data_IF_145976113124
#
_entry.id   IF_145976113124
#
_cell.length_a   1.000
_cell.length_b   1.000
_cell.length_c   1.000
_cell.angle_alpha   90.00
_cell.angle_beta   90.00
_cell.angle_gamma   90.00
#
_symmetry.space_group_name_H-M   'P 1'
#
loop_
_entity.id
_entity.type
_entity.pdbx_description
1 polymer ?
#
# COMPACT_ATOMS: atom_id res chain seq x y z
N UNK A 1 29.53 -19.78 -13.43
CA UNK A 1 28.79 -20.49 -12.93
C UNK A 1 28.54 -19.54 -11.50
N UNK A 2 27.21 -18.77 -11.37
CA UNK A 2 26.60 -18.77 -9.98
C UNK A 2 25.90 -19.73 -9.59
N UNK A 3 26.16 -19.88 -8.57
CA UNK A 3 25.26 -21.18 -7.84
C UNK A 3 23.64 -20.53 -7.89
N UNK A 4 23.22 -21.13 -8.47
CA UNK A 4 21.84 -21.51 -8.61
C UNK A 4 21.32 -22.09 -7.25
N UNK A 5 20.31 -21.39 -6.34
CA UNK A 5 20.00 -22.00 -5.06
C UNK A 5 21.61 -22.67 -3.84
N UNK A 6 22.10 -21.45 -3.17
CA UNK A 6 22.89 -21.45 -2.12
C UNK A 6 22.17 -21.62 -0.91
N UNK A 7 21.20 -20.97 -0.84
CA UNK A 7 20.18 -21.04 0.40
C UNK A 7 18.71 -21.48 -0.18
N UNK A 8 17.94 -22.33 0.53
CA UNK A 8 16.70 -22.51 0.33
C UNK A 8 15.98 -21.64 1.15
N UNK A 9 14.70 -20.62 0.31
CA UNK A 9 13.85 -19.53 0.75
C UNK A 9 13.40 -19.85 2.23
N UNK A 10 12.75 -21.56 2.67
CA UNK A 10 12.06 -20.72 3.96
C UNK A 10 13.64 -20.68 5.01
N UNK A 11 15.20 -21.13 4.09
CA UNK A 11 15.85 -21.38 5.30
C UNK A 11 16.54 -19.70 5.84
N UNK A 12 15.82 -19.50 4.98
CA UNK A 12 16.36 -17.30 5.27
C UNK A 12 15.40 -16.55 5.82
N UNK A 13 14.02 -17.05 5.43
CA UNK A 13 12.61 -16.59 5.96
C UNK A 13 12.86 -15.75 7.36
N UNK A 14 13.39 -17.00 8.19
CA UNK A 14 13.66 -16.16 9.72
C UNK A 14 14.63 -15.04 9.63
N UNK A 15 15.45 -15.45 8.87
CA UNK A 15 16.58 -13.56 9.08
C UNK A 15 16.23 -12.69 8.58
N UNK A 16 15.29 -12.90 7.78
CA UNK A 16 14.55 -11.62 6.75
C UNK A 16 13.72 -11.35 7.80
N UNK A 17 12.55 -11.98 8.32
CA UNK A 17 11.67 -11.24 9.63
C UNK A 17 12.07 -10.89 10.42
N UNK A 18 13.55 -11.39 10.67
CA UNK A 18 14.13 -10.57 12.26
C UNK A 18 14.60 -9.32 11.40
N UNK A 19 15.31 -9.22 10.38
CA UNK A 19 15.34 -8.14 9.57
C UNK A 19 14.46 -6.77 9.41
N UNK A 20 13.25 -7.57 9.66
CA UNK A 20 11.93 -6.37 9.32
C UNK A 20 11.45 -6.02 10.75
N UNK A 21 10.95 -7.08 11.74
CA UNK A 21 11.09 -7.04 13.12
C UNK A 21 11.63 -5.84 13.72
N UNK A 22 13.13 -5.98 13.08
CA UNK A 22 14.67 -4.91 14.10
C UNK A 22 14.22 -3.35 12.87
N UNK A 23 13.55 -3.45 12.06
CA UNK A 23 13.51 -2.14 10.75
C UNK A 23 13.43 -0.74 12.23
N UNK A 24 13.01 -0.75 12.77
CA UNK A 24 13.24 0.45 13.69
C UNK A 24 13.96 0.82 14.48
N UNK A 25 15.61 0.18 14.63
CA UNK A 25 16.54 0.04 14.45
C UNK A 25 17.73 0.89 13.75
N UNK A 26 17.15 0.46 12.62
CA UNK A 26 17.74 1.12 11.36
C UNK A 26 17.42 1.81 10.88
N UNK A 27 16.27 2.47 11.22
CA UNK A 27 15.43 3.90 10.53
C UNK A 27 16.17 4.96 10.00
N UNK A 28 17.59 5.38 10.82
CA UNK A 28 18.46 6.42 10.73
C UNK A 28 19.93 6.01 9.23
N UNK A 29 19.37 4.99 8.94
CA UNK A 29 20.18 4.27 7.61
C UNK A 29 19.42 3.77 6.44
N UNK A 30 18.89 4.62 5.95
CA UNK A 30 18.25 5.34 4.69
C UNK A 30 18.70 3.74 3.86
N UNK A 31 19.82 3.36 3.11
CA UNK A 31 20.20 2.16 2.81
C UNK A 31 20.18 1.08 2.86
N UNK A 32 20.02 0.95 4.15
CA UNK A 32 19.83 -0.44 5.15
C UNK A 32 18.66 -0.49 5.04
N UNK A 33 17.75 0.31 5.27
CA UNK A 33 16.29 0.36 5.33
C UNK A 33 15.29 0.05 3.33
N UNK A 34 16.02 0.69 2.70
CA UNK A 34 15.98 0.36 1.18
C UNK A 34 16.08 -1.07 1.17
N UNK A 35 17.64 -1.36 1.33
CA UNK A 35 17.94 -3.16 0.85
C UNK A 35 16.90 -3.81 1.42
N UNK A 36 16.50 -3.65 2.50
CA UNK A 36 15.27 -4.77 3.29
C UNK A 36 14.48 -4.75 2.42
N UNK A 37 13.61 -3.54 2.53
CA UNK A 37 12.36 -3.00 1.62
C UNK A 37 12.57 -4.06 0.06
N UNK A 38 13.50 -3.79 -0.39
CA UNK A 38 13.80 -4.19 -1.82
C UNK A 38 13.75 -5.50 -1.94
N UNK A 39 14.52 -6.22 -0.74
CA UNK A 39 13.97 -8.04 -0.72
C UNK A 39 12.87 -7.94 -0.07
N UNK A 40 12.12 -7.46 0.95
CA UNK A 40 10.72 -7.90 0.80
C UNK A 40 9.86 -8.15 -0.43
N UNK A 41 9.71 -7.04 -1.24
CA UNK A 41 9.41 -6.30 -2.59
C UNK A 41 9.65 -7.83 -3.53
N UNK A 42 10.55 -8.69 -3.87
CA UNK A 42 11.34 -9.54 -4.10
C UNK A 42 10.75 -10.87 -3.59
N UNK A 43 11.02 -10.99 -2.77
CA UNK A 43 10.78 -12.13 -1.78
C UNK A 43 9.32 -12.20 -2.30
N UNK A 44 7.90 -11.11 -2.12
CA UNK A 44 6.74 -11.13 -2.48
C UNK A 44 6.71 -11.32 -4.77
N UNK A 45 6.98 -10.99 -5.03
CA UNK A 45 7.50 -11.12 -6.91
C UNK A 45 7.50 -12.66 -6.73
N UNK A 46 8.07 -13.29 -6.13
CA UNK A 46 8.86 -14.64 -6.43
C UNK A 46 8.09 -15.35 -5.93
N UNK A 47 7.24 -15.14 -5.13
CA UNK A 47 5.58 -16.02 -4.68
C UNK A 47 6.41 -17.34 -3.67
N UNK A 48 7.33 -16.65 -3.14
CA UNK A 48 8.48 -17.15 -2.22
C UNK A 48 7.21 -18.05 -0.51
N UNK A 49 8.00 -18.57 0.07
CA UNK A 49 6.98 -19.03 1.43
C UNK A 49 7.03 -17.83 2.49
N UNK A 50 6.51 -17.59 3.54
CA UNK A 50 5.76 -16.59 4.05
C UNK A 50 5.63 -15.32 3.57
N UNK A 51 5.56 -15.36 2.51
CA UNK A 51 5.74 -13.95 1.92
C UNK A 51 4.62 -12.93 2.03
N UNK A 52 2.92 -13.25 2.93
CA UNK A 52 2.07 -12.60 3.27
C UNK A 52 2.62 -11.83 4.65
N UNK A 53 3.24 -12.58 5.69
CA UNK A 53 3.52 -11.90 6.24
C UNK A 53 5.05 -10.95 6.70
N UNK A 54 5.81 -11.34 6.09
CA UNK A 54 6.63 -10.15 5.35
C UNK A 54 6.08 -9.03 4.59
N UNK A 55 5.22 -9.11 3.64
CA UNK A 55 5.12 -8.24 3.11
C UNK A 55 3.72 -7.61 3.92
N UNK A 56 2.81 -7.67 4.75
CA UNK A 56 1.92 -7.16 5.47
C UNK A 56 2.74 -6.28 6.69
N UNK A 57 3.81 -6.73 7.18
CA UNK A 57 4.89 -5.61 7.69
C UNK A 57 5.18 -4.79 7.03
N UNK A 58 5.48 -4.68 5.72
CA UNK A 58 6.48 -3.97 4.87
C UNK A 58 5.61 -2.74 4.45
N UNK A 59 4.38 -3.27 4.10
CA UNK A 59 3.28 -2.33 3.12
C UNK A 59 3.35 -1.25 4.19
N UNK A 60 2.81 -0.84 5.53
CA UNK A 60 2.72 0.66 6.09
C UNK A 60 4.17 1.17 5.81
N UNK A 61 5.47 0.80 5.67
CA UNK A 61 6.68 1.49 5.88
C UNK A 61 6.65 2.05 4.29
N UNK A 62 6.26 0.94 3.21
CA UNK A 62 6.13 1.74 1.69
C UNK A 62 5.14 2.53 1.61
N UNK A 63 4.22 2.41 2.22
CA UNK A 63 3.20 3.78 2.34
C UNK A 63 3.33 4.86 2.58
N UNK A 64 4.09 5.01 3.94
CA UNK A 64 4.53 6.28 4.74
C UNK A 64 5.91 6.65 3.62
N UNK A 65 6.57 5.76 3.23
CA UNK A 65 7.90 6.09 2.50
C UNK A 65 7.34 7.24 1.16
N UNK A 66 6.11 6.46 0.55
CA UNK A 66 5.63 6.80 -0.43
C UNK A 66 4.91 8.80 -0.45
N UNK A 67 4.59 8.47 0.76
CA UNK A 67 3.64 10.15 1.36
C UNK A 67 4.75 10.72 1.41
N UNK A 68 6.16 10.44 2.12
CA UNK A 68 7.17 11.35 2.47
C UNK A 68 7.89 11.43 1.25
N UNK A 69 8.28 10.71 0.31
CA UNK A 69 9.44 10.97 -0.23
C UNK A 69 8.64 11.51 -1.62
N UNK A 70 7.81 11.41 -1.74
CA UNK A 70 6.54 11.74 -2.69
C UNK A 70 7.24 11.33 -4.77
N UNK A 71 7.42 10.26 -4.08
CA UNK A 71 8.49 9.80 -5.86
C UNK A 71 7.22 9.04 -6.25
N UNK A 72 6.69 9.77 -7.65
CA UNK A 72 5.89 8.21 -8.76
C UNK A 72 6.06 6.80 -8.53
N UNK A 73 7.66 6.60 -8.51
CA UNK A 73 7.95 5.18 -8.46
C UNK A 73 7.62 3.88 -6.82
N UNK A 74 7.65 4.77 -5.72
CA UNK A 74 7.05 4.24 -4.63
C UNK A 74 5.98 4.82 -4.51
N UNK A 75 4.85 5.00 -5.45
CA UNK A 75 3.37 4.90 -5.51
C UNK A 75 3.28 3.77 -6.45
N UNK A 76 4.19 3.71 -7.47
CA UNK A 76 4.03 2.32 -8.14
C UNK A 76 4.57 0.96 -7.70
N UNK A 77 5.14 1.17 -6.67
CA UNK A 77 5.28 -0.29 -5.97
C UNK A 77 4.51 -0.42 -4.95
N UNK A 78 3.60 0.48 -4.39
CA UNK A 78 2.23 0.55 -3.42
C UNK A 78 1.47 0.01 -4.45
N UNK A 79 0.99 0.43 -5.36
CA UNK A 79 -0.21 0.13 -6.37
C UNK A 79 0.12 -0.94 -6.89
N UNK A 80 1.44 -1.45 -7.30
CA UNK A 80 1.94 -2.76 -7.59
C UNK A 80 1.89 -4.22 -6.71
N UNK A 81 1.71 -3.80 -5.65
CA UNK A 81 1.49 -4.84 -4.28
C UNK A 81 0.17 -4.98 -4.18
N UNK A 82 -0.55 -6.10 -4.33
CA UNK A 82 -1.44 -6.84 -4.23
C UNK A 82 -1.66 -7.36 -2.66
N UNK A 83 -0.76 -6.92 -1.70
CA UNK A 83 -0.87 -7.48 -0.22
C UNK A 83 -1.57 -6.71 0.77
N UNK A 84 -2.16 -5.51 0.35
CA UNK A 84 -3.38 -4.68 0.95
C UNK A 84 -4.48 -5.25 0.68
N UNK A 85 -4.78 -6.71 -0.20
CA UNK A 85 -6.07 -7.53 0.07
C UNK A 85 -5.84 -8.53 1.06
N UNK A 86 -4.81 -8.74 1.50
CA UNK A 86 -4.64 -10.05 2.68
C UNK A 86 -4.37 -9.24 3.73
N UNK A 87 -4.73 -8.24 4.25
CA UNK A 87 -5.33 -7.21 5.28
C UNK A 87 -6.28 -7.50 5.81
N UNK A 88 -6.40 -7.77 7.27
CA UNK A 88 -7.76 -7.85 8.16
C UNK A 88 -7.72 -6.92 8.58
N UNK A 89 -8.46 -6.03 7.78
CA UNK A 89 -9.17 -4.54 7.97
C UNK A 89 -10.07 -4.62 9.43
N UNK A 90 -10.38 -4.97 10.20
CA UNK A 90 -11.27 -5.73 11.47
C UNK A 90 -10.23 -6.07 12.22
N UNK A 91 -8.51 -6.08 12.11
CA UNK A 91 -7.57 -5.56 13.20
C UNK A 91 -7.37 -4.30 13.63
N UNK A 92 -7.53 -4.09 14.95
CA UNK A 92 -7.41 -2.90 15.62
C UNK A 92 -5.31 -2.38 15.40
N UNK A 93 -4.75 -3.74 15.43
CA UNK A 93 -3.34 -3.58 15.05
C UNK A 93 -2.80 -2.91 13.91
N UNK A 94 -3.66 -2.97 12.55
CA UNK A 94 -3.45 -2.55 11.58
C UNK A 94 -3.73 -0.85 11.49
N UNK A 95 -4.20 -0.26 12.55
CA UNK A 95 -4.59 1.07 12.58
C UNK A 95 -3.73 2.42 12.11
N UNK A 96 -2.58 2.37 12.41
CA UNK A 96 -2.07 3.05 11.85
C UNK A 96 -1.99 2.80 10.26
N UNK A 97 -1.96 1.33 9.70
CA UNK A 97 -1.92 1.42 8.20
C UNK A 97 -3.28 1.79 7.44
N UNK A 98 -4.29 1.69 8.33
CA UNK A 98 -5.37 2.46 8.03
C UNK A 98 -5.36 4.16 8.12
N UNK A 99 -5.11 4.82 9.15
CA UNK A 99 -4.40 6.07 8.78
C UNK A 99 -3.46 6.19 7.36
N UNK A 100 -2.61 5.45 6.82
CA UNK A 100 -1.71 5.50 6.09
C UNK A 100 -2.65 5.83 4.32
N UNK A 101 -3.09 4.63 4.21
CA UNK A 101 -4.31 4.66 3.50
C UNK A 101 -5.21 5.70 3.29
N UNK A 102 -5.92 6.20 3.84
CA UNK A 102 -6.47 7.47 4.21
C UNK A 102 -6.06 8.81 3.81
N UNK A 103 -4.71 9.01 4.53
CA UNK A 103 -3.60 9.98 3.92
C UNK A 103 -3.89 9.95 1.99
N UNK A 104 -3.22 8.29 1.73
CA UNK A 104 -3.23 8.35 0.35
C UNK A 104 -4.09 9.15 -0.73
N UNK A 105 -5.93 9.02 -0.24
CA UNK A 105 -6.80 9.16 -0.51
C UNK A 105 -6.90 11.16 -0.90
N UNK A 106 -5.89 11.93 -0.07
CA UNK A 106 -5.86 13.32 -0.01
C UNK A 106 -4.43 13.57 -0.66
N UNK A 107 -3.79 12.67 -0.79
CA UNK A 107 -2.82 12.83 -1.21
C UNK A 107 -2.56 13.36 -2.95
N UNK A 108 -2.12 14.76 -3.09
CA UNK A 108 -1.96 14.76 -4.80
C UNK A 108 -1.38 14.12 -6.26
N UNK A 109 -0.21 13.38 -5.41
CA UNK A 109 0.69 12.05 -5.80
C UNK A 109 -0.03 11.44 -6.11
N UNK A 110 -0.97 10.63 -5.28
CA UNK A 110 -2.00 9.80 -5.49
C UNK A 110 -3.03 9.82 -6.21
N UNK A 111 -3.33 11.39 -6.53
CA UNK A 111 -4.61 11.21 -6.64
C UNK A 111 -4.54 11.97 -8.74
N UNK A 112 -3.04 11.96 -8.87
CA UNK A 112 -2.46 12.63 -10.37
C UNK A 112 -1.63 11.41 -11.40
N UNK A 113 -1.55 10.28 -10.35
CA UNK A 113 -1.20 8.84 -11.09
C UNK A 113 -2.30 8.00 -11.62
N UNK A 114 -2.25 7.05 -12.55
CA UNK A 114 -3.52 6.09 -13.05
C UNK A 114 -3.57 5.15 -11.97
N UNK A 115 -1.94 5.23 -11.52
CA UNK A 115 -1.94 3.21 -10.60
C UNK A 115 -2.54 4.05 -9.62
N UNK A 116 -2.31 5.28 -9.14
CA UNK A 116 -2.64 5.94 -7.85
C UNK A 116 -4.39 5.54 -7.33
N UNK A 117 -5.39 6.47 -8.43
CA UNK A 117 -6.62 6.46 -8.55
C UNK A 117 -7.18 4.76 -8.54
N UNK A 118 -6.20 4.00 -9.58
CA UNK A 118 -7.03 2.51 -9.34
C UNK A 118 -7.12 2.07 -8.14
N UNK A 119 -5.37 2.09 -7.24
CA UNK A 119 -5.37 1.46 -6.03
C UNK A 119 -6.68 2.67 -5.11
N UNK A 120 -6.69 3.92 -5.33
CA UNK A 120 -8.32 5.04 -4.37
C UNK A 120 -9.11 4.02 -4.64
N UNK A 121 -9.50 3.76 -5.92
CA UNK A 121 -11.02 3.30 -6.23
C UNK A 121 -11.05 1.61 -5.34
N UNK A 122 -9.70 1.08 -5.61
CA UNK A 122 -9.41 -0.35 -4.56
C UNK A 122 -10.17 -0.30 -3.22
N UNK A 123 -9.48 0.37 -2.55
CA UNK A 123 -9.51 0.97 -1.03
C UNK A 123 -11.09 0.87 -0.82
N UNK A 124 -12.03 1.00 -1.60
CA UNK A 124 -13.54 1.04 -1.06
C UNK A 124 -14.17 -0.14 -0.84
N UNK A 125 -13.42 -0.87 -1.50
CA UNK A 125 -13.84 -2.57 -1.39
C UNK A 125 -13.47 -3.53 -0.24
N UNK A 126 -12.06 -2.60 0.60
CA UNK A 126 -11.55 -3.50 1.66
C UNK A 126 -12.18 -2.97 3.18
N UNK A 127 -13.10 -2.01 3.43
CA UNK A 127 -13.33 -2.05 4.65
C UNK A 127 -14.77 -0.91 4.12
N UNK A 128 -15.78 -0.97 5.05
CA UNK A 128 -16.78 0.20 5.10
C UNK A 128 -16.17 0.94 5.81
N UNK A 129 -14.98 1.26 6.94
CA UNK A 129 -14.96 1.77 7.95
C UNK A 129 -14.19 2.89 7.03
N UNK A 130 -12.92 2.74 5.99
CA UNK A 130 -12.57 3.05 4.76
C UNK A 130 -13.51 4.19 4.16
N UNK A 131 -14.31 3.42 4.06
CA UNK A 131 -15.52 4.04 2.84
C UNK A 131 -16.32 4.87 4.04
N UNK A 132 -16.33 5.00 4.70
CA UNK A 132 -17.16 6.01 5.53
C UNK A 132 -16.41 7.07 6.06
N UNK A 133 -15.09 6.98 6.23
CA UNK A 133 -13.83 7.98 6.74
C UNK A 133 -14.06 8.57 5.53
N UNK A 134 -13.60 7.93 4.21
CA UNK A 134 -13.17 8.69 3.16
C UNK A 134 -14.56 10.14 2.61
N UNK A 135 -15.49 9.15 2.45
CA UNK A 135 -16.87 10.03 2.33
C UNK A 135 -17.28 11.38 2.72
N UNK A 136 -16.66 11.05 3.97
CA UNK A 136 -16.72 12.13 5.52
C UNK A 136 -15.63 13.16 4.91
N UNK A 137 -14.26 12.48 4.22
CA UNK A 137 -13.60 13.82 4.23
C UNK A 137 -13.35 14.41 3.03
N UNK A 138 -13.27 14.09 2.57
CA UNK A 138 -13.65 14.39 0.69
C UNK A 138 -14.31 15.42 0.40
N UNK A 139 -15.73 15.95 0.97
CA UNK A 139 -16.12 17.12 0.77
C UNK A 139 -15.74 18.29 1.43
N UNK A 140 -14.84 17.78 2.56
CA UNK A 140 -13.69 19.00 2.93
C UNK A 140 -12.72 19.29 2.25
N UNK A 141 -12.52 18.68 1.46
CA UNK A 141 -11.17 18.75 0.10
C UNK A 141 -12.15 19.57 -1.01
N UNK A 142 -12.83 19.76 -1.30
CA UNK A 142 -13.76 20.03 -2.54
C UNK A 142 -13.33 21.62 -2.24
N UNK A 143 -13.95 22.79 -1.87
CA UNK A 143 -13.51 23.87 -1.68
C UNK A 143 -12.37 24.48 -1.74
N UNK A 144 -11.02 23.93 -1.54
CA UNK A 144 -10.06 24.23 -1.70
C UNK A 144 -9.44 23.51 -2.71
N UNK A 145 -9.93 22.54 -3.84
CA UNK A 145 -9.36 21.56 -4.64
C UNK A 145 -9.31 22.51 -5.72
N UNK A 146 -8.03 22.25 -6.63
CA UNK A 146 -7.82 22.51 -7.68
C UNK A 146 -8.81 21.80 -8.61
N UNK A 147 -9.66 21.95 -10.02
CA UNK A 147 -10.12 20.84 -11.23
C UNK A 147 -9.27 19.59 -11.12
N UNK A 148 -8.37 19.72 -11.40
CA UNK A 148 -7.55 18.69 -11.69
C UNK A 148 -7.21 17.20 -10.20
N UNK A 149 -7.76 17.80 -9.17
CA UNK A 149 -7.84 17.25 -7.98
C UNK A 149 -9.36 16.50 -7.84
N UNK A 150 -10.64 17.63 -8.43
CA UNK A 150 -11.50 17.61 -8.31
C UNK A 150 -12.09 16.28 -9.19
N UNK A 151 -11.36 16.50 -10.31
CA UNK A 151 -11.51 15.38 -11.77
C UNK A 151 -10.86 14.30 -11.27
N UNK A 152 -9.67 14.25 -10.00
CA UNK A 152 -9.26 12.91 -9.79
C UNK A 152 -10.24 12.35 -8.93
N UNK A 153 -11.10 13.15 -7.84
CA UNK A 153 -12.00 12.84 -7.36
C UNK A 153 -13.10 11.97 -7.84
N UNK A 154 -13.70 12.64 -8.95
CA UNK A 154 -14.40 12.05 -9.79
C UNK A 154 -14.40 10.84 -9.91
N UNK A 155 -12.83 10.63 -10.50
CA UNK A 155 -12.77 9.07 -11.58
C UNK A 155 -12.59 8.12 -10.16
N UNK A 156 -11.92 8.50 -9.04
CA UNK A 156 -12.10 7.08 -8.47
C UNK A 156 -13.17 6.90 -7.90
N UNK A 157 -14.17 7.88 -7.03
CA UNK A 157 -14.80 7.46 -6.73
C UNK A 157 -16.54 6.70 -7.84
N UNK A 158 -16.02 7.35 -9.12
CA UNK A 158 -16.76 6.47 -10.09
C UNK A 158 -16.84 5.27 -10.42
N UNK A 159 -15.53 4.62 -10.27
CA UNK A 159 -15.16 3.80 -10.64
C UNK A 159 -15.25 2.42 -9.30
N UNK A 160 -15.13 2.88 -8.03
CA UNK A 160 -15.05 2.39 -6.96
C UNK A 160 -16.58 1.91 -6.63
N UNK A 161 -17.78 2.54 -7.26
CA UNK A 161 -19.14 3.03 -7.06
C UNK A 161 -19.43 1.57 -8.40
N UNK A 162 -18.84 1.81 -9.81
CA UNK A 162 -19.21 0.93 -10.23
C UNK A 162 -18.98 -0.46 -10.03
N UNK A 163 -17.95 -1.13 -9.64
CA UNK A 163 -17.25 -2.14 -8.89
C UNK A 163 -18.40 -2.48 -8.23
N UNK A 164 -18.99 -1.61 -7.01
CA UNK A 164 -20.04 -2.10 -6.22
C UNK A 164 -21.05 -2.73 -6.65
N UNK A 165 -21.81 -1.65 -7.80
CA UNK A 165 -22.69 -2.70 -8.42
C UNK A 165 -22.67 -3.75 -9.21
N UNK A 166 -21.28 -4.12 -9.69
CA UNK A 166 -20.95 -5.07 -10.47
C UNK A 166 -21.16 -6.25 -9.24
N UNK A 167 -20.48 -6.20 -8.39
CA UNK A 167 -20.94 -7.40 -6.87
C UNK A 167 -22.17 -7.41 -6.33
N UNK A 168 -22.94 -6.68 -6.69
CA UNK A 168 -24.08 -6.74 -6.38
C UNK A 168 -25.08 -7.58 -7.31
N UNK A 169 -24.51 -7.73 -8.23
CA UNK A 169 -25.21 -8.29 -9.52
C UNK A 169 -24.76 -10.01 -9.79
N UNK A 170 -24.07 -10.36 -9.15
CA UNK A 170 -23.82 -11.82 -9.08
C UNK A 170 -24.40 -12.54 -7.55
#
# INVERSE_FOLDING_TARGET
MHPQNAFSPSALLPDIQALRDNQALFELDAVLSSGITILCEEWWKDNLPGRESLFSQSLPFLLARSLTLKKKMDVHRVCASRGIYFCDFEDETIEDLKLLLIRCLISPLYLKTEYGRRLLAFLFGLSNQIVKDTVAMIPSQIPFGRKSILEAYRDFIFRAWKAAEEDNKG
#
